data_IF_854279539021
#
_entry.id   IF_854279539021
#
_cell.length_a   1.000
_cell.length_b   1.000
_cell.length_c   1.000
_cell.angle_alpha   90.00
_cell.angle_beta   90.00
_cell.angle_gamma   90.00
#
_symmetry.space_group_name_H-M   'P 1'
#
loop_
_entity.id
_entity.type
_entity.pdbx_description
1 polymer ?
#
# COMPACT_ATOMS: atom_id res chain seq x y z
N UNK A 1 42.47 4.64 -46.82
CA UNK A 1 41.29 3.89 -47.70
C UNK A 1 41.43 2.57 -46.29
N UNK A 2 40.27 3.04 -45.60
CA UNK A 2 40.03 2.62 -44.62
C UNK A 2 38.76 1.60 -45.46
N UNK A 3 38.74 -0.18 -45.55
CA UNK A 3 37.78 -0.72 -46.23
C UNK A 3 36.46 -1.01 -45.12
N UNK A 4 35.43 0.01 -45.78
CA UNK A 4 34.08 -0.58 -44.94
C UNK A 4 33.62 -1.89 -44.91
N UNK A 5 33.32 -2.16 -43.64
CA UNK A 5 33.88 -3.58 -43.16
C UNK A 5 32.55 -4.83 -43.96
N UNK A 6 33.14 -6.16 -44.36
CA UNK A 6 32.60 -7.34 -44.65
C UNK A 6 31.79 -8.26 -43.55
N UNK A 7 31.40 -7.30 -42.08
CA UNK A 7 31.28 -7.83 -41.02
C UNK A 7 29.52 -7.72 -40.53
N UNK A 8 29.17 -8.72 -40.26
CA UNK A 8 27.57 -8.33 -39.84
C UNK A 8 27.50 -7.98 -38.31
N UNK A 9 27.03 -7.61 -37.90
CA UNK A 9 26.60 -6.43 -36.60
C UNK A 9 26.11 -7.77 -35.52
N UNK A 10 25.93 -8.75 -36.01
CA UNK A 10 25.35 -10.03 -35.15
C UNK A 10 26.26 -11.00 -34.93
N UNK A 11 27.34 -10.26 -35.55
CA UNK A 11 27.90 -11.51 -35.57
C UNK A 11 29.23 -11.75 -34.29
N UNK A 12 29.40 -13.33 -33.77
CA UNK A 12 29.67 -12.92 -32.83
C UNK A 12 31.40 -12.62 -32.75
N UNK A 13 32.67 -12.19 -33.82
CA UNK A 13 33.56 -11.85 -33.80
C UNK A 13 33.45 -10.52 -34.45
N UNK A 14 31.79 -10.05 -34.38
CA UNK A 14 32.23 -8.01 -35.00
C UNK A 14 32.82 -7.54 -34.35
N UNK A 15 33.61 -7.98 -32.64
CA UNK A 15 34.80 -7.01 -32.13
C UNK A 15 36.08 -6.90 -32.87
N UNK A 16 36.08 -7.80 -34.01
CA UNK A 16 37.56 -8.01 -34.19
C UNK A 16 37.92 -7.52 -35.33
N UNK A 17 38.57 -6.25 -36.06
CA UNK A 17 38.51 -5.07 -36.73
C UNK A 17 38.98 -6.01 -38.13
N UNK A 18 39.66 -7.07 -38.22
CA UNK A 18 39.62 -7.76 -39.27
C UNK A 18 38.91 -8.99 -39.39
N UNK A 19 37.90 -9.21 -39.23
CA UNK A 19 37.25 -10.51 -39.29
C UNK A 19 36.72 -10.08 -40.73
N UNK A 20 36.34 -10.71 -41.43
CA UNK A 20 35.31 -10.76 -42.27
C UNK A 20 34.52 -11.78 -41.88
N UNK A 21 32.87 -11.59 -41.79
CA UNK A 21 31.89 -13.14 -41.93
C UNK A 21 31.89 -13.93 -43.18
N UNK A 22 32.03 -15.04 -42.87
CA UNK A 22 32.25 -15.79 -43.56
C UNK A 22 30.75 -16.80 -43.81
N UNK A 23 30.57 -17.48 -44.47
CA UNK A 23 28.90 -18.70 -45.08
C UNK A 23 28.60 -19.31 -43.51
N UNK A 24 29.69 -19.33 -42.90
CA UNK A 24 29.77 -19.96 -41.74
C UNK A 24 28.66 -19.07 -40.31
N UNK A 25 29.14 -18.32 -40.37
CA UNK A 25 28.78 -16.59 -39.83
C UNK A 25 27.46 -16.75 -39.88
N UNK A 26 27.13 -16.27 -41.26
CA UNK A 26 25.69 -15.85 -41.39
C UNK A 26 24.68 -16.98 -41.86
N UNK A 27 25.13 -18.40 -41.71
CA UNK A 27 24.33 -19.31 -41.15
C UNK A 27 23.67 -19.28 -39.96
N UNK A 28 24.76 -19.10 -39.23
CA UNK A 28 24.76 -18.91 -37.18
C UNK A 28 23.86 -18.23 -36.78
N UNK A 29 24.03 -16.78 -37.38
CA UNK A 29 22.88 -15.48 -37.34
C UNK A 29 21.58 -15.98 -37.96
N UNK A 30 21.29 -16.58 -38.90
CA UNK A 30 19.88 -17.09 -39.56
C UNK A 30 19.34 -17.79 -38.77
N UNK A 31 19.87 -18.86 -38.05
CA UNK A 31 19.43 -20.01 -37.29
C UNK A 31 19.18 -19.36 -35.97
N UNK A 32 19.61 -17.94 -35.66
CA UNK A 32 19.61 -17.46 -34.34
C UNK A 32 18.42 -16.73 -34.25
N UNK A 33 18.59 -16.04 -35.37
CA UNK A 33 17.16 -15.29 -35.55
C UNK A 33 15.90 -16.38 -35.73
N UNK A 34 16.02 -17.37 -36.32
CA UNK A 34 14.92 -18.47 -36.85
C UNK A 34 14.59 -18.58 -35.40
N UNK A 35 15.61 -19.12 -34.57
CA UNK A 35 14.96 -19.48 -33.10
C UNK A 35 14.11 -18.57 -32.10
N UNK A 36 14.57 -17.04 -32.44
CA UNK A 36 14.13 -15.76 -31.45
C UNK A 36 12.33 -16.13 -32.37
N UNK A 37 12.56 -15.78 -33.22
CA UNK A 37 11.19 -15.87 -34.26
C UNK A 37 10.26 -16.96 -33.67
N UNK A 38 10.58 -18.68 -33.66
CA UNK A 38 9.77 -19.52 -33.47
C UNK A 38 9.68 -19.21 -31.90
N UNK A 39 10.40 -18.59 -30.84
CA UNK A 39 10.17 -18.18 -29.51
C UNK A 39 9.56 -17.16 -29.71
N UNK A 40 9.28 -16.37 -30.23
CA UNK A 40 7.87 -15.49 -29.98
C UNK A 40 6.33 -16.12 -30.50
N UNK A 41 6.83 -16.51 -31.88
CA UNK A 41 5.38 -17.29 -31.84
C UNK A 41 4.83 -18.37 -30.91
N UNK A 42 6.02 -19.33 -30.02
CA UNK A 42 5.21 -19.56 -29.07
C UNK A 42 4.91 -19.03 -27.98
N UNK A 43 5.18 -17.57 -27.54
CA UNK A 43 4.36 -17.05 -26.94
C UNK A 43 3.46 -15.95 -27.41
N UNK A 44 3.20 -16.20 -28.69
CA UNK A 44 1.56 -15.51 -28.89
C UNK A 44 0.96 -17.15 -29.48
N UNK A 45 1.23 -18.35 -29.59
CA UNK A 45 0.01 -19.19 -29.10
C UNK A 45 -0.40 -19.57 -27.62
N UNK A 46 0.58 -19.50 -26.90
CA UNK A 46 0.47 -19.62 -25.37
C UNK A 46 -0.66 -18.28 -24.43
N UNK A 47 -0.47 -17.64 -25.89
CA UNK A 47 -1.55 -16.17 -25.37
C UNK A 47 -2.97 -16.67 -25.72
N UNK A 48 -3.39 -17.79 -26.91
CA UNK A 48 -4.44 -17.77 -27.26
C UNK A 48 -4.94 -19.20 -27.56
N UNK A 49 -4.57 -20.16 -26.53
CA UNK A 49 -5.06 -21.50 -26.13
C UNK A 49 -5.55 -20.81 -24.80
N UNK A 50 -7.43 -21.03 -24.65
CA UNK A 50 -8.11 -21.33 -23.57
C UNK A 50 -7.96 -22.25 -23.22
N UNK A 51 -7.77 -22.81 -21.71
CA UNK A 51 -6.95 -23.58 -20.88
C UNK A 51 -8.38 -25.10 -20.78
N UNK A 52 -8.43 -25.88 -21.43
CA UNK A 52 -9.82 -27.24 -21.67
C UNK A 52 -9.80 -27.06 -19.85
N UNK A 53 -10.48 -27.72 -19.12
CA UNK A 53 -10.98 -27.66 -17.88
C UNK A 53 -10.01 -28.92 -17.46
N UNK A 54 -9.89 -28.65 -16.35
CA UNK A 54 -9.22 -29.34 -15.17
C UNK A 54 -9.80 -30.40 -14.66
N UNK A 55 -9.18 -31.68 -15.25
CA UNK A 55 -10.28 -32.87 -15.02
C UNK A 55 -9.43 -33.67 -13.94
N UNK A 56 -9.06 -33.24 -12.85
CA UNK A 56 -8.50 -33.59 -11.46
C UNK A 56 -9.16 -33.24 -10.27
N UNK A 57 -9.53 -34.05 -9.36
CA UNK A 57 -10.15 -34.06 -8.35
C UNK A 57 -9.38 -33.26 -7.05
N UNK A 58 -9.67 -32.28 -6.58
CA UNK A 58 -9.15 -31.01 -5.37
C UNK A 58 -8.35 -32.06 -4.34
N UNK A 59 -8.81 -33.03 -3.69
CA UNK A 59 -8.86 -33.53 -3.00
C UNK A 59 -7.89 -34.71 -3.47
N UNK A 60 -7.01 -35.24 -4.51
CA UNK A 60 -6.40 -36.10 -5.33
C UNK A 60 -5.40 -36.05 -4.51
N UNK A 61 -4.71 -37.03 -4.10
CA UNK A 61 -3.01 -37.09 -3.84
C UNK A 61 -2.11 -36.75 -4.60
N UNK A 62 -2.60 -36.88 -6.20
CA UNK A 62 -1.54 -36.59 -7.22
C UNK A 62 -2.06 -35.16 -8.16
N UNK A 63 -2.92 -34.66 -7.45
CA UNK A 63 -3.32 -33.35 -7.50
C UNK A 63 -2.15 -31.72 -8.43
N UNK A 64 -1.30 -32.30 -7.49
CA UNK A 64 0.43 -31.22 -7.74
C UNK A 64 0.81 -31.60 -8.71
N UNK A 65 0.52 -32.95 -9.51
CA UNK A 65 0.88 -33.26 -10.83
C UNK A 65 -0.15 -32.40 -11.95
N UNK A 66 0.72 -31.63 -12.77
CA UNK A 66 -0.11 -30.62 -13.86
C UNK A 66 -0.97 -32.07 -14.60
N UNK A 67 -0.02 -33.11 -14.94
CA UNK A 67 -0.72 -34.35 -16.26
C UNK A 67 -1.12 -35.09 -15.44
N UNK A 68 -1.40 -35.43 -14.38
CA UNK A 68 -2.59 -36.05 -13.96
C UNK A 68 -4.11 -36.10 -14.16
N UNK A 69 -4.64 -37.44 -14.37
CA UNK A 69 -5.94 -37.83 -14.22
C UNK A 69 -6.61 -38.58 -13.44
N UNK A 70 -7.43 -38.00 -12.51
CA UNK A 70 -7.98 -39.22 -11.53
C UNK A 70 -8.62 -40.56 -11.91
N UNK A 71 -8.22 -41.74 -11.58
CA UNK A 71 -8.29 -42.45 -12.06
C UNK A 71 -9.62 -43.22 -10.95
N UNK A 72 -10.41 -44.39 -11.16
CA UNK A 72 -11.28 -44.61 -9.84
C UNK A 72 -10.10 -45.12 -8.82
N UNK A 73 -9.30 -45.59 -8.52
CA UNK A 73 -8.87 -45.96 -7.34
C UNK A 73 -8.66 -44.16 -6.85
N UNK A 74 -8.13 -43.21 -7.21
CA UNK A 74 -7.87 -42.16 -6.38
C UNK A 74 -9.09 -41.27 -6.24
N UNK A 75 -10.51 -41.78 -6.10
CA UNK A 75 -11.64 -41.26 -6.21
C UNK A 75 -11.83 -42.16 -4.75
N UNK A 76 -11.78 -43.56 -4.88
CA UNK A 76 -12.18 -44.47 -3.86
C UNK A 76 -10.88 -43.73 -2.33
N UNK A 77 -9.60 -43.73 -2.32
CA UNK A 77 -8.98 -43.22 -1.78
C UNK A 77 -9.45 -42.16 -0.70
N UNK A 78 -9.95 -41.22 -1.82
CA UNK A 78 -10.89 -39.95 -1.33
C UNK A 78 -12.19 -39.93 -0.70
N UNK A 79 -12.58 -41.25 -1.06
CA UNK A 79 -14.00 -41.64 0.08
C UNK A 79 -13.56 -41.86 1.18
N UNK A 80 -12.64 -43.00 1.68
CA UNK A 80 -12.31 -43.35 2.23
C UNK A 80 -11.42 -42.27 3.13
N UNK A 81 -10.54 -41.68 2.94
CA UNK A 81 -10.02 -39.87 3.73
C UNK A 81 -10.91 -39.54 4.24
N UNK A 82 -12.60 -39.59 3.58
CA UNK A 82 -13.42 -38.33 3.69
C UNK A 82 -14.52 -38.93 5.03
N UNK A 83 -14.54 -40.50 5.11
CA UNK A 83 -14.89 -41.21 6.12
C UNK A 83 -14.21 -41.29 7.44
N UNK A 84 -12.70 -41.61 6.84
CA UNK A 84 -12.30 -41.17 8.37
C UNK A 84 -12.13 -39.83 9.27
N UNK A 85 -12.22 -38.58 8.39
CA UNK A 85 -12.34 -37.26 8.95
C UNK A 85 -13.94 -37.17 9.65
N UNK A 86 -14.85 -37.88 8.89
CA UNK A 86 -16.27 -37.61 9.57
C UNK A 86 -16.26 -38.71 11.10
N UNK A 87 -15.05 -39.72 11.12
CA UNK A 87 -15.39 -40.69 12.50
C UNK A 87 -14.23 -40.03 13.40
N UNK A 88 -13.42 -38.80 13.42
CA UNK A 88 -12.65 -38.15 14.53
C UNK A 88 -12.83 -36.91 15.17
N UNK A 89 -14.35 -36.85 14.95
CA UNK A 89 -14.87 -35.65 15.08
C UNK A 89 -15.05 -35.39 16.62
N UNK A 90 -14.67 -34.35 17.31
CA UNK A 90 -14.84 -34.43 18.70
C UNK A 90 -15.41 -33.21 19.67
N UNK A 91 -17.03 -33.57 18.94
CA UNK A 91 -17.88 -32.54 19.42
C UNK A 91 -18.92 -32.90 20.77
N UNK A 92 -18.39 -33.80 21.73
CA UNK A 92 -18.97 -34.11 22.88
C UNK A 92 -17.70 -34.35 24.00
N UNK A 93 -17.48 -33.53 25.17
CA UNK A 93 -17.22 -33.69 26.57
C UNK A 93 -17.44 -31.90 26.59
N UNK A 94 -17.87 -31.93 28.21
CA UNK A 94 -18.17 -30.85 28.65
C UNK A 94 -16.79 -30.25 29.20
N UNK A 95 -16.58 -28.63 30.18
CA UNK A 95 -16.07 -28.47 30.97
C UNK A 95 -14.42 -28.07 31.49
N UNK A 96 -14.53 -26.65 32.16
CA UNK A 96 -13.76 -26.10 33.19
C UNK A 96 -12.29 -26.64 33.33
N UNK A 97 -11.68 -25.11 33.96
CA UNK A 97 -10.53 -24.91 34.57
C UNK A 97 -9.67 -23.83 33.30
N UNK A 98 -9.11 -22.58 34.14
CA UNK A 98 -9.16 -22.21 35.70
C UNK A 98 -7.96 -21.42 35.65
N UNK A 99 -7.89 -20.02 35.99
CA UNK A 99 -6.57 -19.28 35.76
C UNK A 99 -5.84 -19.26 36.58
N UNK A 100 -4.50 -18.16 36.58
CA UNK A 100 -3.98 -17.02 36.45
C UNK A 100 -2.78 -16.55 35.76
N UNK A 101 -2.80 -15.32 35.46
CA UNK A 101 -1.05 -14.20 35.85
C UNK A 101 -1.45 -13.25 34.57
N UNK A 102 -1.34 -11.70 35.18
CA UNK A 102 -0.38 -11.02 36.14
C UNK A 102 0.93 -10.59 35.60
N UNK A 103 1.42 -9.68 35.86
CA UNK A 103 2.56 -8.76 35.75
C UNK A 103 2.40 -7.56 34.37
N UNK A 104 2.47 -6.66 34.11
CA UNK A 104 2.79 -5.43 33.46
C UNK A 104 3.61 -4.69 34.32
N UNK A 105 5.17 -4.79 33.60
CA UNK A 105 6.37 -4.84 33.85
C UNK A 105 6.51 -3.38 34.08
N UNK A 106 6.77 -2.23 34.55
CA UNK A 106 6.56 -0.95 34.87
C UNK A 106 8.50 -1.28 34.89
N UNK A 107 9.72 -0.21 34.01
CA UNK A 107 11.17 0.04 34.18
C UNK A 107 11.15 0.95 34.15
N UNK A 108 11.58 1.74 35.19
CA UNK A 108 11.81 3.20 35.16
C UNK A 108 13.60 3.39 35.51
N UNK A 109 14.09 3.21 34.87
CA UNK A 109 15.46 4.42 35.03
C UNK A 109 15.62 5.37 35.07
N UNK A 110 15.78 6.29 35.95
CA UNK A 110 16.41 7.34 36.45
C UNK A 110 18.03 7.56 36.43
N UNK A 111 19.02 8.05 35.84
CA UNK A 111 19.27 9.11 37.07
C UNK A 111 20.63 9.50 36.22
N UNK A 112 21.55 10.64 36.35
CA UNK A 112 20.85 12.09 36.68
C UNK A 112 21.66 13.13 35.85
N UNK A 113 20.90 14.42 35.83
CA UNK A 113 21.43 15.32 35.68
C UNK A 113 21.29 16.81 36.12
N UNK A 114 22.48 16.91 36.38
CA UNK A 114 22.94 17.98 38.12
C UNK A 114 22.68 19.61 37.18
N UNK A 115 21.92 20.25 38.12
CA UNK A 115 21.78 21.86 37.80
C UNK A 115 23.30 22.46 38.40
N UNK A 116 23.13 23.51 37.54
CA UNK A 116 23.90 24.83 37.67
C UNK A 116 24.17 25.65 36.33
N UNK A 117 24.11 26.95 35.90
CA UNK A 117 24.33 27.93 36.62
C UNK A 117 25.52 28.87 36.20
N UNK A 118 24.79 30.09 35.29
CA UNK A 118 26.00 31.02 35.34
C UNK A 118 26.79 30.94 34.04
N UNK A 119 27.03 32.01 32.92
CA UNK A 119 27.73 33.35 33.30
C UNK A 119 28.06 33.68 31.82
N UNK A 120 27.57 35.30 31.37
CA UNK A 120 27.81 35.54 30.28
C UNK A 120 29.29 35.91 29.87
N UNK A 121 29.36 36.20 28.44
CA UNK A 121 30.60 36.46 27.94
C UNK A 121 30.28 37.51 26.44
N UNK A 122 30.75 38.48 26.85
CA UNK A 122 30.77 39.69 25.87
C UNK A 122 31.66 39.07 24.92
N UNK A 123 30.78 39.43 23.51
CA UNK A 123 31.73 39.70 22.35
C UNK A 123 31.79 41.11 21.94
N UNK A 124 32.11 41.90 22.12
CA UNK A 124 31.97 43.27 21.62
C UNK A 124 31.94 43.54 20.05
N UNK A 125 31.12 44.27 19.18
CA UNK A 125 30.88 44.62 17.77
C UNK A 125 30.06 45.85 17.75
N UNK A 126 30.76 47.05 18.13
CA UNK A 126 30.20 48.24 17.95
C UNK A 126 29.87 48.62 16.53
N UNK A 127 28.74 48.70 16.57
CA UNK A 127 27.84 49.50 15.29
C UNK A 127 26.45 49.73 15.78
N UNK A 128 26.86 51.28 16.42
CA UNK A 128 25.92 52.20 16.76
C UNK A 128 24.36 52.08 16.05
N UNK A 129 23.43 52.30 16.75
CA UNK A 129 21.74 52.13 16.82
C UNK A 129 21.72 53.62 16.70
N UNK A 130 22.31 54.36 15.52
CA UNK A 130 21.35 55.87 15.57
C UNK A 130 19.70 55.54 15.02
N UNK A 131 19.03 55.61 15.99
CA UNK A 131 17.79 56.48 16.26
C UNK A 131 17.64 57.57 15.36
N UNK A 132 16.66 57.38 14.07
CA UNK A 132 16.24 58.32 13.43
C UNK A 132 15.12 59.11 14.68
N UNK A 133 15.55 60.20 15.37
CA UNK A 133 15.05 61.44 15.62
C UNK A 133 14.91 62.11 14.01
N UNK A 134 13.67 62.12 13.66
CA UNK A 134 13.32 62.82 12.51
C UNK A 134 12.98 64.49 12.95
N UNK A 135 14.04 65.10 13.78
CA UNK A 135 13.50 66.61 14.10
C UNK A 135 14.85 67.10 14.59
N UNK A 136 15.85 67.98 14.07
CA UNK A 136 16.78 69.14 13.76
C UNK A 136 16.94 69.59 12.39
N UNK A 137 16.92 70.51 11.52
CA UNK A 137 17.65 70.49 10.23
C UNK A 137 18.89 70.43 10.53
N UNK A 138 19.67 69.86 9.66
CA UNK A 138 21.30 70.33 9.72
C UNK A 138 21.04 70.98 8.23
N UNK A 139 21.28 71.93 8.62
CA UNK A 139 21.48 73.48 7.22
C UNK A 139 22.95 73.25 7.55
N UNK A 140 23.73 72.59 5.91
CA UNK A 140 24.80 72.81 5.57
C UNK A 140 25.27 70.78 4.89
N UNK A 141 24.97 70.27 4.51
CA UNK A 141 25.49 69.02 3.80
C UNK A 141 24.96 69.38 2.23
N UNK A 142 26.56 69.67 1.74
CA UNK A 142 26.58 69.61 0.23
C UNK A 142 25.67 68.89 -0.97
N UNK A 143 25.13 68.93 -1.84
CA UNK A 143 24.01 68.52 -2.25
C UNK A 143 24.59 66.73 -2.51
N UNK A 144 25.90 66.58 -2.94
CA UNK A 144 26.65 65.21 -3.38
C UNK A 144 26.92 64.65 -1.54
N UNK A 145 26.95 65.64 -0.76
CA UNK A 145 26.82 64.67 0.54
C UNK A 145 25.46 64.13 1.27
N UNK A 146 24.58 64.67 0.58
CA UNK A 146 23.05 63.97 0.71
C UNK A 146 22.88 63.02 -0.04
N UNK A 147 23.53 62.74 -1.26
CA UNK A 147 23.60 62.14 -2.52
C UNK A 147 24.13 61.11 -1.91
N UNK A 148 25.27 60.77 -1.35
CA UNK A 148 25.83 60.29 -0.81
C UNK A 148 25.36 59.23 0.31
N UNK A 149 24.63 60.13 1.44
CA UNK A 149 24.14 59.05 2.61
C UNK A 149 22.61 58.13 1.92
N UNK A 150 21.64 58.97 1.35
CA UNK A 150 20.97 58.24 0.65
C UNK A 150 21.20 56.81 -0.15
N UNK A 151 22.34 57.23 -0.70
CA UNK A 151 23.00 55.54 -1.61
C UNK A 151 23.06 54.67 -0.30
N UNK A 152 24.31 55.32 0.92
CA UNK A 152 24.62 54.71 1.99
C UNK A 152 23.00 53.67 2.46
N UNK A 153 21.74 54.28 2.66
CA UNK A 153 20.82 53.83 3.18
C UNK A 153 20.49 53.15 2.33
N UNK A 154 19.69 53.60 0.93
CA UNK A 154 19.92 52.38 -0.17
C UNK A 154 20.77 51.45 0.20
N UNK A 155 22.14 51.01 0.36
CA UNK A 155 22.84 50.15 0.12
C UNK A 155 22.11 49.23 1.85
N UNK A 156 22.28 49.82 2.55
CA UNK A 156 21.64 49.45 4.29
C UNK A 156 20.40 48.67 3.82
N UNK A 157 19.68 49.25 2.98
CA UNK A 157 18.21 48.60 2.74
C UNK A 157 18.35 47.41 1.52
N UNK A 158 19.16 47.12 0.99
CA UNK A 158 19.87 46.33 -0.35
C UNK A 158 20.52 45.36 0.98
N UNK A 159 20.87 45.62 1.62
CA UNK A 159 22.02 44.39 2.73
C UNK A 159 20.71 43.93 3.66
N UNK A 160 20.21 44.55 4.17
CA UNK A 160 18.62 43.89 4.59
C UNK A 160 18.11 42.98 3.89
N UNK A 161 17.34 43.35 2.97
CA UNK A 161 16.81 42.47 1.48
C UNK A 161 17.42 41.37 1.30
N UNK A 162 18.27 41.11 1.51
CA UNK A 162 19.57 40.52 0.94
C UNK A 162 19.78 39.37 1.88
N UNK A 163 19.93 39.83 3.02
CA UNK A 163 20.00 39.08 4.84
C UNK A 163 18.50 38.88 4.94
N UNK A 164 17.26 39.00 4.49
CA UNK A 164 15.94 38.95 4.76
C UNK A 164 15.44 37.66 3.93
N UNK A 165 15.93 37.71 2.48
CA UNK A 165 15.61 36.81 1.66
C UNK A 165 16.62 35.31 2.09
N UNK A 166 18.42 35.59 2.10
CA UNK A 166 19.01 34.63 2.20
C UNK A 166 18.27 33.79 3.68
N UNK A 167 17.76 34.40 4.95
CA UNK A 167 17.44 33.57 6.03
C UNK A 167 15.70 32.72 5.61
N UNK A 168 14.85 33.61 4.77
CA UNK A 168 13.70 32.81 3.99
C UNK A 168 14.19 31.88 3.15
N UNK A 169 15.00 31.82 2.51
CA UNK A 169 15.56 30.39 1.55
C UNK A 169 16.08 29.56 2.62
N UNK A 170 16.88 29.83 3.45
CA UNK A 170 17.47 29.12 4.80
C UNK A 170 16.25 28.51 5.34
N UNK A 171 15.10 29.15 5.92
CA UNK A 171 13.66 28.90 6.59
C UNK A 171 13.13 27.93 5.50
N UNK A 172 13.28 27.85 3.80
CA UNK A 172 12.54 26.79 2.60
C UNK A 172 13.50 25.63 2.80
N UNK A 173 14.41 25.65 2.69
CA UNK A 173 15.61 24.36 3.09
C UNK A 173 15.48 23.69 3.92
N UNK A 174 15.19 24.35 5.29
CA UNK A 174 14.85 23.62 6.48
C UNK A 174 13.61 23.77 7.18
N UNK A 175 12.68 24.08 6.58
CA UNK A 175 11.51 23.72 6.63
C UNK A 175 11.11 22.10 6.72
N UNK A 176 11.07 22.10 8.12
CA UNK A 176 10.97 20.20 8.08
C UNK A 176 10.18 19.85 7.06
N UNK A 177 10.27 18.64 6.32
CA UNK A 177 9.28 18.24 5.96
C UNK A 177 7.61 17.96 6.08
N UNK A 178 6.84 18.88 5.87
CA UNK A 178 5.69 18.48 5.84
C UNK A 178 4.99 17.41 6.31
N UNK A 179 5.16 17.08 7.56
CA UNK A 179 5.00 15.41 8.47
C UNK A 179 2.88 15.75 7.13
N UNK A 180 3.09 14.56 6.65
CA UNK A 180 1.92 14.18 5.85
C UNK A 180 0.98 14.11 7.08
N UNK A 181 0.12 15.02 7.27
CA UNK A 181 -0.79 15.22 8.51
C UNK A 181 -1.46 16.60 8.77
N UNK A 182 -0.68 17.69 8.76
CA UNK A 182 -1.26 19.36 8.67
C UNK A 182 -2.54 19.36 8.34
N UNK A 183 -2.86 18.82 7.29
CA UNK A 183 -4.55 18.74 6.91
C UNK A 183 -5.64 17.93 7.88
N UNK A 184 -5.21 17.37 8.27
CA UNK A 184 -5.69 16.32 9.78
C UNK A 184 -6.01 17.09 10.95
N UNK A 185 -4.76 17.43 11.21
CA UNK A 185 -4.80 18.51 12.44
C UNK A 185 -5.58 19.93 12.35
N UNK A 186 -5.21 19.82 11.48
CA UNK A 186 -6.09 21.47 11.24
C UNK A 186 -7.83 20.84 11.03
N UNK A 187 -8.05 19.74 10.60
CA UNK A 187 -9.47 19.46 10.42
C UNK A 187 -10.14 19.04 11.99
N UNK A 188 -9.18 18.43 12.60
CA UNK A 188 -9.62 18.26 13.69
C UNK A 188 -9.68 19.15 15.07
N UNK A 189 -8.76 20.31 15.16
CA UNK A 189 -8.85 21.38 16.00
C UNK A 189 -9.88 22.52 15.25
N UNK A 190 -10.20 22.58 13.72
CA UNK A 190 -11.83 23.46 13.35
C UNK A 190 -12.56 22.33 14.12
N UNK A 191 -12.95 20.89 13.83
CA UNK A 191 -14.34 20.07 14.54
C UNK A 191 -14.07 20.10 15.90
N UNK A 192 -12.77 20.90 16.47
CA UNK A 192 -13.30 21.27 18.37
C UNK A 192 -13.33 22.31 18.27
N UNK A 193 -12.92 23.21 17.56
CA UNK A 193 -13.73 24.23 17.38
C UNK A 193 -15.02 24.43 17.36
N UNK A 194 -15.42 23.76 16.56
CA UNK A 194 -17.17 23.92 15.88
C UNK A 194 -17.74 23.40 16.90
N UNK A 195 -17.47 22.19 17.91
CA UNK A 195 -17.92 21.34 18.79
C UNK A 195 -17.77 22.63 20.21
N UNK A 196 -17.07 22.90 20.40
CA UNK A 196 -16.76 23.92 21.86
C UNK A 196 -17.58 25.26 21.66
N UNK A 197 -17.97 25.64 20.45
CA UNK A 197 -19.04 26.86 20.30
C UNK A 197 -20.40 26.00 20.28
N UNK A 198 -20.33 25.06 20.28
CA UNK A 198 -21.86 24.51 20.24
C UNK A 198 -21.76 23.86 21.78
N UNK A 199 -20.95 23.42 22.55
CA UNK A 199 -21.13 23.43 23.87
C UNK A 199 -21.18 24.79 24.45
N UNK A 200 -20.56 25.48 24.29
CA UNK A 200 -20.58 26.92 25.05
C UNK A 200 -22.11 27.84 24.76
N UNK A 201 -22.38 27.71 23.64
CA UNK A 201 -24.10 28.12 23.56
C UNK A 201 -25.13 27.16 23.95
N UNK A 202 -24.54 26.09 24.51
CA UNK A 202 -25.57 25.00 25.93
C UNK A 202 -24.89 25.07 26.99
N UNK A 203 -24.13 26.13 27.39
CA UNK A 203 -23.31 26.56 28.57
C UNK A 203 -22.68 25.03 29.51
N UNK A 204 -22.20 24.15 28.41
CA UNK A 204 -21.95 22.59 28.67
C UNK A 204 -20.46 22.89 28.82
N UNK A 205 -19.57 22.29 29.58
CA UNK A 205 -18.44 21.86 29.21
C UNK A 205 -17.57 20.74 28.38
N UNK A 206 -16.36 20.80 27.99
CA UNK A 206 -15.67 19.97 26.75
C UNK A 206 -15.70 18.43 27.26
N UNK A 207 -15.94 18.20 28.40
CA UNK A 207 -15.97 17.12 29.24
C UNK A 207 -17.43 16.35 28.94
N UNK A 208 -18.53 17.29 29.31
CA UNK A 208 -19.86 17.01 29.09
C UNK A 208 -20.44 17.05 27.13
N UNK A 209 -19.54 16.75 26.31
CA UNK A 209 -20.19 16.63 25.18
C UNK A 209 -20.69 15.71 24.74
N UNK A 210 -20.48 14.61 25.21
CA UNK A 210 -21.44 13.11 24.90
C UNK A 210 -23.17 13.68 25.44
N UNK A 211 -23.52 14.63 26.32
CA UNK A 211 -24.94 14.82 26.67
C UNK A 211 -25.82 15.67 25.67
N UNK A 212 -25.27 15.94 24.08
CA UNK A 212 -25.75 16.86 22.78
C UNK A 212 -25.90 15.81 22.11
N UNK A 213 -24.86 14.19 22.50
CA UNK A 213 -25.58 12.92 21.55
C UNK A 213 -26.55 12.60 21.53
N UNK A 214 -27.59 12.47 20.30
CA UNK A 214 -28.74 11.62 20.47
C UNK A 214 -28.54 10.23 20.48
N UNK A 215 -29.76 9.02 21.12
CA UNK A 215 -29.50 7.69 21.55
C UNK A 215 -28.82 7.51 19.89
N UNK A 216 -29.65 7.67 18.73
CA UNK A 216 -29.47 7.15 17.77
C UNK A 216 -28.22 7.56 16.95
N UNK A 217 -27.77 8.86 16.95
CA UNK A 217 -26.28 9.40 17.20
C UNK A 217 -24.83 8.76 17.93
N UNK A 218 -25.37 8.06 18.86
CA UNK A 218 -24.48 7.05 19.93
C UNK A 218 -24.45 5.74 19.59
N UNK A 219 -25.51 5.32 19.42
CA UNK A 219 -25.75 3.91 18.47
C UNK A 219 -24.90 4.08 17.15
N UNK A 220 -25.47 4.80 16.56
CA UNK A 220 -24.46 4.75 15.05
C UNK A 220 -23.17 4.90 15.00
N UNK A 221 -22.65 5.56 16.28
CA UNK A 221 -20.94 5.82 16.97
C UNK A 221 -20.57 4.56 17.25
N UNK A 222 -21.04 3.91 18.08
CA UNK A 222 -20.28 2.74 18.21
C UNK A 222 -20.84 1.70 17.45
N UNK A 223 -21.85 1.29 16.61
CA UNK A 223 -21.88 0.56 15.65
C UNK A 223 -20.68 0.87 14.40
N UNK A 224 -20.16 1.88 14.29
CA UNK A 224 -19.14 2.11 13.31
C UNK A 224 -17.67 1.77 13.81
N UNK A 225 -17.60 1.79 15.06
CA UNK A 225 -16.63 1.31 16.34
C UNK A 225 -16.29 0.04 16.39
N UNK A 226 -17.95 -0.89 16.45
CA UNK A 226 -17.82 -2.47 15.72
C UNK A 226 -17.14 -2.57 15.11
N UNK A 227 -16.42 -3.01 14.58
CA UNK A 227 -15.89 -4.00 13.16
C UNK A 227 -16.24 -5.17 13.36
N UNK A 228 -17.09 -5.31 11.89
CA UNK A 228 -16.40 -7.51 11.91
C UNK A 228 -14.90 -7.57 12.46
N UNK A 229 -14.63 -8.75 12.80
CA UNK A 229 -13.76 -9.04 12.74
C UNK A 229 -12.73 -9.69 11.18
N UNK A 230 -11.70 -8.97 10.75
CA UNK A 230 -11.23 -9.48 9.58
C UNK A 230 -10.93 -10.76 9.55
N UNK A 231 -11.52 -11.11 7.89
CA UNK A 231 -11.15 -13.03 8.04
C UNK A 231 -9.51 -13.29 8.02
N UNK A 232 -9.34 -14.07 8.84
CA UNK A 232 -8.62 -14.82 9.06
C UNK A 232 -7.96 -15.88 8.31
N UNK A 233 -6.72 -15.95 8.12
CA UNK A 233 -5.97 -17.16 7.28
C UNK A 233 -7.14 -17.42 6.30
N UNK A 234 -7.31 -18.89 6.54
CA UNK A 234 -8.08 -19.42 5.24
C UNK A 234 -9.75 -19.46 5.36
N UNK A 235 -10.18 -18.62 6.46
CA UNK A 235 -11.68 -18.05 6.13
C UNK A 235 -12.07 -17.38 5.32
N UNK A 236 -11.03 -16.44 4.67
CA UNK A 236 -11.70 -15.75 3.54
C UNK A 236 -12.10 -16.71 2.34
N UNK A 237 -12.15 -17.69 1.79
CA UNK A 237 -12.62 -18.96 1.22
C UNK A 237 -14.05 -19.64 2.06
N UNK A 238 -14.95 -19.00 3.14
CA UNK A 238 -15.74 -19.51 3.61
C UNK A 238 -17.14 -18.74 3.35
N UNK A 239 -18.23 -19.48 3.38
CA UNK A 239 -19.70 -19.35 2.84
C UNK A 239 -19.84 -18.62 3.10
N UNK A 240 -19.78 -17.34 4.74
CA UNK A 240 -20.37 -16.29 5.16
C UNK A 240 -18.73 -15.02 4.83
N UNK A 241 -18.05 -15.27 4.28
CA UNK A 241 -17.08 -14.08 3.50
C UNK A 241 -17.12 -14.01 1.73
N UNK A 242 -17.96 -15.35 1.42
CA UNK A 242 -18.21 -15.04 -0.25
C UNK A 242 -19.98 -14.19 0.02
N UNK A 243 -20.39 -14.39 0.99
CA UNK A 243 -21.93 -13.73 1.20
C UNK A 243 -21.78 -12.55 1.38
N UNK A 244 -20.48 -12.09 2.25
CA UNK A 244 -20.53 -10.51 2.43
C UNK A 244 -19.58 -10.43 1.33
N UNK A 245 -19.02 -10.70 0.28
CA UNK A 245 -18.40 -9.90 -0.90
C UNK A 245 -19.58 -9.75 -1.86
N UNK A 246 -20.56 -10.69 -1.70
CA UNK A 246 -21.48 -10.47 -2.39
C UNK A 246 -22.48 -9.48 -2.00
N UNK A 247 -22.64 -9.42 -0.67
CA UNK A 247 -23.27 -8.33 -0.37
C UNK A 247 -22.71 -7.04 -0.57
N UNK A 248 -21.61 -7.01 -0.48
CA UNK A 248 -21.31 -5.45 -0.40
C UNK A 248 -21.23 -5.25 -2.07
N UNK A 249 -21.12 -6.54 -2.47
CA UNK A 249 -21.09 -6.02 -4.59
C UNK A 249 -22.33 -5.55 -5.06
N UNK A 250 -23.81 -6.01 -4.23
CA UNK A 250 -25.19 -5.75 -4.28
C UNK A 250 -25.58 -4.09 -3.84
N UNK A 251 -24.77 -4.11 -3.08
CA UNK A 251 -24.59 -2.41 -2.32
C UNK A 251 -24.52 -1.47 -2.88
N UNK A 252 -23.65 -2.03 -4.48
CA UNK A 252 -22.87 -1.01 -5.34
C UNK A 252 -23.41 -1.05 -7.11
N UNK A 253 -24.53 -1.77 -6.91
CA UNK A 253 -25.31 -1.80 -8.25
C UNK A 253 -26.55 -0.71 -7.93
N UNK A 254 -26.61 0.24 -8.81
CA UNK A 254 -27.37 1.09 -8.78
C UNK A 254 -28.69 0.82 -9.69
N UNK A 255 -30.25 0.52 -9.39
CA UNK A 255 -31.02 0.06 -9.65
C UNK A 255 -31.89 1.33 -10.31
N UNK A 256 -32.16 1.38 -11.50
CA UNK A 256 -32.48 3.01 -12.26
C UNK A 256 -34.30 2.16 -12.23
N UNK A 257 -35.38 2.46 -11.97
CA UNK A 257 -36.50 2.58 -11.18
C UNK A 257 -37.26 2.60 -12.59
N UNK A 258 -37.10 4.23 -13.31
CA UNK A 258 -37.49 4.64 -14.82
C UNK A 258 -37.92 3.15 -15.49
N UNK A 259 -36.19 2.93 -16.25
CA UNK A 259 -36.15 1.39 -17.18
C UNK A 259 -36.84 0.44 -16.25
N UNK A 260 -36.63 0.03 -15.19
CA UNK A 260 -37.55 -1.23 -14.75
C UNK A 260 -39.21 -1.00 -14.79
N UNK A 261 -39.85 0.16 -14.97
CA UNK A 261 -40.79 0.77 -14.72
C UNK A 261 -41.22 0.03 -16.31
N UNK A 262 -40.43 0.99 -17.38
CA UNK A 262 -40.29 0.43 -18.60
C UNK A 262 -40.54 -0.49 -19.17
N UNK A 263 -39.67 -1.87 -18.57
CA UNK A 263 -39.69 -3.20 -18.72
C UNK A 263 -40.95 -3.80 -18.56
N UNK A 264 -41.29 -2.96 -17.08
CA UNK A 264 -42.74 -3.93 -16.44
C UNK A 264 -43.78 -3.62 -17.50
N UNK A 265 -43.83 -2.37 -18.01
CA UNK A 265 -45.10 -2.08 -18.68
C UNK A 265 -44.59 -2.63 -20.18
N UNK A 266 -43.64 -3.08 -20.81
CA UNK A 266 -43.57 -3.38 -22.21
C UNK A 266 -43.70 -5.56 -22.09
N UNK A 267 -43.53 -5.67 -21.05
CA UNK A 267 -43.60 -7.15 -21.10
C UNK A 267 -44.75 -7.48 -19.82
N UNK A 268 -46.11 -7.99 -20.55
CA UNK A 268 -47.00 -8.54 -19.95
C UNK A 268 -46.92 -9.30 -19.18
N UNK A 269 -45.86 -10.40 -19.58
CA UNK A 269 -45.14 -11.47 -18.56
C UNK A 269 -43.77 -11.03 -18.03
N UNK A 270 -43.57 -10.12 -17.21
CA UNK A 270 -42.87 -9.65 -16.44
C UNK A 270 -42.23 -10.39 -15.70
N UNK A 271 -43.15 -10.93 -14.76
CA UNK A 271 -43.08 -11.54 -13.77
C UNK A 271 -42.98 -13.40 -14.29
N UNK A 272 -41.86 -13.62 -14.39
CA UNK A 272 -41.96 -15.09 -14.87
C UNK A 272 -41.93 -15.80 -14.08
N UNK A 273 -42.79 -17.07 -14.53
CA UNK A 273 -42.17 -18.20 -13.36
C UNK A 273 -41.65 -19.30 -14.00
N UNK A 274 -41.03 -20.45 -13.23
CA UNK A 274 -40.07 -21.22 -13.39
C UNK A 274 -40.40 -22.01 -14.95
N UNK A 275 -41.28 -22.32 -14.52
CA UNK A 275 -42.18 -22.70 -16.01
C UNK A 275 -42.21 -22.21 -17.25
N UNK A 276 -41.77 -20.90 -17.02
CA UNK A 276 -41.85 -19.78 -18.42
C UNK A 276 -40.77 -20.38 -19.74
N UNK A 277 -41.87 -20.69 -20.77
CA UNK A 277 -41.01 -21.15 -22.07
C UNK A 277 -39.96 -20.07 -22.87
N UNK A 278 -39.84 -18.80 -21.84
CA UNK A 278 -39.29 -17.68 -22.56
C UNK A 278 -37.83 -17.27 -21.97
N UNK A 279 -37.45 -18.91 -21.08
CA UNK A 279 -36.21 -19.02 -21.10
C UNK A 279 -35.46 -19.50 -22.05
N UNK A 280 -33.92 -18.87 -22.12
CA UNK A 280 -33.26 -18.54 -23.37
C UNK A 280 -33.27 -17.95 -24.60
N UNK A 281 -34.48 -17.21 -24.54
CA UNK A 281 -34.16 -15.93 -25.38
C UNK A 281 -32.93 -14.81 -25.00
N UNK A 282 -32.04 -15.02 -25.73
CA UNK A 282 -31.29 -13.48 -25.12
C UNK A 282 -32.06 -11.74 -24.86
N UNK A 283 -32.19 -11.53 -24.02
CA UNK A 283 -32.40 -10.29 -23.34
C UNK A 283 -32.05 -9.46 -24.57
N UNK A 284 -31.98 -8.31 -25.12
CA UNK A 284 -31.40 -7.30 -25.95
C UNK A 284 -31.83 -6.24 -24.43
N UNK A 285 -30.12 -6.31 -23.79
CA UNK A 285 -29.82 -5.17 -22.62
C UNK A 285 -29.12 -4.48 -23.61
N UNK A 286 -29.34 -3.31 -23.09
CA UNK A 286 -28.78 -2.13 -23.68
C UNK A 286 -27.35 -1.86 -23.27
N UNK A 287 -26.58 -1.97 -24.48
CA UNK A 287 -24.99 -1.54 -24.61
C UNK A 287 -24.31 -1.54 -22.98
N UNK A 288 -25.27 -0.07 -22.67
CA UNK A 288 -24.61 0.76 -21.36
C UNK A 288 -25.09 0.00 -20.17
N UNK A 289 -25.56 -0.98 -20.02
CA UNK A 289 -25.52 -1.88 -18.88
C UNK A 289 -24.37 -2.95 -19.01
N UNK A 290 -24.21 -3.65 -20.07
CA UNK A 290 -23.29 -4.23 -20.20
C UNK A 290 -21.90 -3.58 -19.74
N UNK A 291 -21.52 -2.56 -20.53
CA UNK A 291 -20.57 -1.84 -19.79
C UNK A 291 -20.32 -1.49 -18.73
N UNK A 292 -21.47 -1.41 -17.79
CA UNK A 292 -21.38 -1.15 -16.72
C UNK A 292 -21.08 -2.76 -15.90
N UNK A 293 -21.57 -3.92 -16.26
CA UNK A 293 -21.23 -4.94 -16.08
C UNK A 293 -20.00 -5.06 -16.17
N UNK A 294 -19.00 -4.99 -17.29
CA UNK A 294 -18.02 -5.26 -17.69
C UNK A 294 -16.93 -4.31 -16.76
N UNK A 295 -17.35 -3.17 -16.23
CA UNK A 295 -16.44 -1.66 -15.51
C UNK A 295 -16.03 -2.93 -14.17
N UNK A 296 -17.61 -3.64 -13.59
CA UNK A 296 -17.85 -4.08 -12.27
C UNK A 296 -16.82 -5.52 -12.75
N UNK A 297 -16.52 -6.11 -13.81
CA UNK A 297 -15.80 -7.54 -13.70
C UNK A 297 -14.07 -6.87 -13.49
N UNK A 298 -13.94 -5.67 -14.48
CA UNK A 298 -12.50 -4.99 -13.98
C UNK A 298 -12.36 -4.63 -13.41
N UNK A 299 -13.14 -4.11 -12.20
CA UNK A 299 -12.92 -3.73 -10.80
C UNK A 299 -12.35 -4.46 -9.22
N UNK A 300 -13.43 -6.17 -10.29
CA UNK A 300 -13.32 -7.14 -9.23
C UNK A 300 -11.80 -8.03 -9.72
N UNK A 301 -10.80 -7.21 -11.13
CA UNK A 301 -10.05 -8.07 -11.38
C UNK A 301 -8.36 -7.64 -10.98
N UNK A 302 -8.90 -5.38 -10.86
CA UNK A 302 -8.24 -5.30 -10.00
C UNK A 302 -8.00 -5.19 -8.50
N UNK A 303 -9.03 -5.29 -8.10
CA UNK A 303 -9.22 -5.79 -6.37
C UNK A 303 -8.72 -7.00 -6.21
N UNK A 304 -9.15 -7.93 -7.18
CA UNK A 304 -7.87 -10.01 -6.98
C UNK A 304 -6.14 -9.25 -7.16
N UNK A 305 -6.12 -8.69 -8.08
CA UNK A 305 -4.60 -8.35 -8.41
C UNK A 305 -3.69 -7.57 -6.76
N UNK A 306 -4.91 -6.63 -6.63
CA UNK A 306 -3.87 -6.07 -5.34
C UNK A 306 -4.39 -6.59 -3.94
N UNK A 307 -5.05 -7.98 -4.14
CA UNK A 307 -5.54 -8.48 -2.86
C UNK A 307 -3.71 -9.20 -2.02
N UNK A 308 -3.05 -9.59 -2.92
CA UNK A 308 -1.72 -9.26 -2.47
C UNK A 308 -0.55 -8.51 -2.78
N UNK A 309 -0.25 -7.48 -1.49
CA UNK A 309 0.67 -6.88 -1.49
C UNK A 309 1.81 -7.11 -1.19
N UNK A 310 2.40 -7.23 -2.24
CA UNK A 310 4.32 -7.17 -2.00
C UNK A 310 4.40 -5.92 -0.54
N UNK A 311 5.29 -6.35 0.57
CA UNK A 311 5.65 -6.05 1.43
C UNK A 311 6.85 -4.88 1.00
N UNK A 312 7.07 -3.26 1.31
CA UNK A 312 8.47 -2.54 0.80
C UNK A 312 9.53 -3.42 1.30
N UNK A 313 10.50 -3.47 0.31
CA UNK A 313 11.51 -3.79 0.89
C UNK A 313 12.56 -2.46 1.78
N UNK A 314 13.22 -2.51 3.11
CA UNK A 314 13.60 -1.92 3.58
C UNK A 314 15.47 -1.83 3.35
N UNK A 315 15.98 -1.16 3.09
CA UNK A 315 17.75 -1.24 2.58
C UNK A 315 18.07 -1.73 4.11
N UNK A 316 17.83 -0.94 5.31
CA UNK A 316 18.32 -1.45 6.53
C UNK A 316 18.56 -2.77 7.05
N UNK A 317 17.69 -3.52 6.35
CA UNK A 317 17.47 -4.76 6.59
C UNK A 317 18.78 -5.33 6.38
N UNK A 318 19.20 -6.21 7.14
CA UNK A 318 20.36 -7.19 7.12
C UNK A 318 20.05 -8.40 5.89
N UNK A 319 21.18 -8.91 4.67
CA UNK A 319 20.17 -9.45 3.52
C UNK A 319 20.60 -10.94 4.23
N UNK A 320 19.84 -11.93 4.24
CA UNK A 320 20.14 -12.79 5.03
C UNK A 320 20.11 -13.94 3.13
N UNK A 321 20.08 -13.18 2.10
CA UNK A 321 19.51 -14.39 0.68
C UNK A 321 20.24 -13.72 -0.73
N UNK A 322 20.34 -14.84 -1.32
CA UNK A 322 21.37 -13.81 -2.17
C UNK A 322 20.56 -14.15 -3.67
N UNK A 323 19.49 -14.32 -3.54
CA UNK A 323 18.33 -14.26 -4.67
C UNK A 323 17.20 -14.54 -4.00
N UNK A 324 15.96 -13.57 -4.72
CA UNK A 324 14.52 -13.41 -4.14
C UNK A 324 13.72 -14.92 -4.24
N UNK A 325 14.05 -15.70 -4.71
CA UNK A 325 13.59 -17.32 -3.80
C UNK A 325 14.04 -17.70 -3.01
N UNK A 326 15.72 -17.60 -2.81
CA UNK A 326 15.61 -17.54 -1.46
C UNK A 326 15.30 -16.89 -0.36
N UNK A 327 15.23 -15.38 -0.40
CA UNK A 327 14.43 -14.47 0.56
C UNK A 327 13.13 -15.03 0.37
N UNK A 328 12.17 -15.72 -0.66
CA UNK A 328 11.15 -15.96 -0.17
C UNK A 328 11.06 -17.45 0.36
N UNK A 329 12.38 -18.05 0.25
CA UNK A 329 12.33 -19.12 1.46
C UNK A 329 12.70 -19.01 2.62
N UNK A 330 13.73 -18.57 2.95
CA UNK A 330 13.77 -17.91 4.27
C UNK A 330 13.07 -17.37 5.14
N UNK A 331 12.17 -16.01 4.19
CA UNK A 331 10.53 -15.94 4.59
C UNK A 331 9.86 -16.74 4.91
N UNK A 332 9.70 -17.79 4.53
CA UNK A 332 8.99 -19.05 5.05
C UNK A 332 9.39 -19.83 5.82
N UNK A 333 10.29 -20.10 6.02
CA UNK A 333 11.23 -20.63 7.40
C UNK A 333 10.71 -19.36 8.59
N UNK A 334 11.32 -18.57 8.46
CA UNK A 334 11.03 -17.61 9.68
C UNK A 334 9.32 -17.04 9.92
N UNK A 335 8.57 -17.84 9.01
CA UNK A 335 7.28 -17.13 9.36
C UNK A 335 6.50 -18.95 10.25
N UNK A 336 7.28 -20.14 9.85
CA UNK A 336 7.43 -21.49 10.38
C UNK A 336 8.18 -21.64 11.66
N UNK A 337 9.20 -21.14 11.58
CA UNK A 337 10.65 -21.46 12.89
C UNK A 337 10.90 -20.18 14.21
N UNK A 338 10.81 -19.32 13.15
CA UNK A 338 11.11 -17.72 13.97
C UNK A 338 10.41 -18.12 15.10
N UNK A 339 9.46 -18.54 15.47
CA UNK A 339 8.63 -18.62 16.98
C UNK A 339 9.62 -19.05 18.05
N UNK A 340 10.46 -20.60 17.15
CA UNK A 340 10.70 -21.26 18.11
C UNK A 340 12.65 -20.78 18.22
N UNK A 341 12.75 -20.34 16.93
CA UNK A 341 14.53 -20.13 16.99
C UNK A 341 14.71 -18.78 17.26
N UNK A 342 13.93 -17.88 18.20
CA UNK A 342 14.29 -16.27 18.24
C UNK A 342 16.00 -17.03 19.73
N UNK A 343 15.76 -17.85 20.70
CA UNK A 343 16.83 -17.46 21.25
C UNK A 343 18.17 -18.05 20.49
N UNK A 344 18.16 -19.32 19.54
CA UNK A 344 19.66 -19.43 18.36
C UNK A 344 19.73 -17.78 17.74
N UNK A 345 18.37 -17.13 17.19
CA UNK A 345 18.83 -16.20 16.82
C UNK A 345 19.37 -14.64 17.12
N UNK A 346 18.87 -14.47 18.84
CA UNK A 346 19.60 -13.86 19.93
C UNK A 346 21.10 -14.45 20.17
N UNK A 347 20.82 -15.25 20.54
CA UNK A 347 22.68 -15.48 20.55
C UNK A 347 23.77 -15.75 19.25
N UNK A 348 23.35 -15.89 18.38
CA UNK A 348 23.99 -15.31 16.81
C UNK A 348 24.08 -13.90 17.08
N UNK A 349 23.19 -13.13 17.89
CA UNK A 349 23.57 -11.26 17.31
C UNK A 349 24.53 -10.95 18.34
N UNK A 350 24.46 -11.76 19.84
CA UNK A 350 25.82 -12.00 20.50
C UNK A 350 26.53 -12.65 20.38
N UNK A 351 27.06 -12.59 19.42
CA UNK A 351 28.56 -13.60 19.56
C UNK A 351 28.74 -14.77 19.86
N UNK A 352 27.76 -15.79 19.66
CA UNK A 352 27.56 -17.14 20.62
C UNK A 352 28.16 -17.46 21.75
N UNK A 353 28.14 -16.26 22.65
CA UNK A 353 28.32 -16.78 24.10
C UNK A 353 26.96 -17.44 25.44
N UNK A 354 26.87 -18.29 25.55
CA UNK A 354 25.75 -19.00 26.13
C UNK A 354 25.95 -17.99 27.71
N UNK A 355 24.76 -17.89 27.80
CA UNK A 355 24.20 -17.05 29.19
C UNK A 355 24.86 -17.68 30.65
N UNK A 356 25.25 -17.19 31.27
CA UNK A 356 25.93 -18.05 32.66
C UNK A 356 24.83 -17.74 33.52
#
# INVERSE_FOLDING_TARGET
MVKEGKVHPDCINASNPYHECVDYCLRRIAEAKARADDAQKLLEDDNAKEPEERTVHPDCVNASNRYHECSEFCFKKIAEAKDRYKRTDPSEMQQESGAPSSFDDSDQNEVPQQREGQAEQNDGGDSQHVQNDAESGLPHLTERQKKMFELRLKMNEARKANQMAMVAEKRKIEAPTESRGISKEHWFEERKKKIGKLLDSNGLDMSKAYMLDTQEMAEAKYKKWEKDPAPYGWDVFNQKTLYNAYKKRTKNIEVDMEAYNNAKEADPEFYREASSLQYGKAPKAPDENIDRMVKELHDREAKRKSFSRRRRFHEEKDIDSINDRNEHFNKKIERAFGKYTLEIKNNLERGTALPD
#
